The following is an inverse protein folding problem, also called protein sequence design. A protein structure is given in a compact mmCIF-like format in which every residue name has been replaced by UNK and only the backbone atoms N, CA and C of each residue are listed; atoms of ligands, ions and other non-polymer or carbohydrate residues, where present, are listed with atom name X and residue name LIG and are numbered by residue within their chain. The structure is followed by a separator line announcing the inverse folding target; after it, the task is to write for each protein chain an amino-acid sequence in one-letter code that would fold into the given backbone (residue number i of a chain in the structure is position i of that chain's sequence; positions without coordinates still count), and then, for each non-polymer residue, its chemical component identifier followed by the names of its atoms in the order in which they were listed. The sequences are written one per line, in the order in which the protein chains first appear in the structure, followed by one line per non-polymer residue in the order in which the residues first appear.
data_IF_017448044174
#
_entry.id   IF_017448044174
#
_cell.length_a   1.000
_cell.length_b   1.000
_cell.length_c   1.000
_cell.angle_alpha   90.00
_cell.angle_beta   90.00
_cell.angle_gamma   90.00
#
_symmetry.space_group_name_H-M   'P 1'
#
loop_
_entity.id
_entity.type
_entity.pdbx_description
1 polymer ?
#
# COMPACT_ATOMS: atom_id res chain seq x y z
N UNK A 1 26.08 9.09 30.32
CA UNK A 1 26.42 10.27 30.76
C UNK A 1 25.36 10.95 31.32
N UNK A 2 23.72 10.87 30.85
CA UNK A 2 22.48 11.28 31.19
C UNK A 2 21.71 10.08 31.21
N UNK A 3 20.79 10.45 32.22
CA UNK A 3 20.16 9.43 32.29
C UNK A 3 18.44 10.46 31.83
N UNK A 4 17.52 9.22 31.01
CA UNK A 4 16.17 9.21 31.05
C UNK A 4 15.72 8.94 31.18
N UNK A 5 14.57 9.80 31.89
CA UNK A 5 13.46 9.39 32.66
C UNK A 5 12.25 9.21 31.85
N UNK A 6 11.81 7.59 31.55
CA UNK A 6 10.85 7.58 30.13
C UNK A 6 9.52 7.69 31.41
N UNK A 7 8.25 8.11 30.99
CA UNK A 7 7.00 7.73 31.39
C UNK A 7 6.09 8.00 30.19
N UNK A 8 4.43 6.73 30.01
CA UNK A 8 3.71 6.99 29.39
C UNK A 8 2.57 6.79 29.72
N UNK A 9 1.74 7.56 30.13
CA UNK A 9 0.63 7.49 31.20
C UNK A 9 -0.62 6.76 30.24
N UNK A 10 -0.90 6.90 28.77
CA UNK A 10 -1.85 5.90 28.37
C UNK A 10 -1.46 4.33 28.02
N UNK A 11 -0.23 4.03 28.44
CA UNK A 11 0.14 2.97 28.63
C UNK A 11 0.36 2.06 30.03
N UNK A 12 1.60 2.77 30.98
CA UNK A 12 1.74 2.60 32.13
C UNK A 12 1.83 3.92 33.11
N UNK A 13 1.58 3.79 34.19
CA UNK A 13 1.94 5.01 35.34
C UNK A 13 3.29 4.65 35.97
N UNK A 14 3.94 3.71 35.22
CA UNK A 14 5.53 3.61 36.02
C UNK A 14 6.34 4.41 35.04
N UNK A 15 7.67 5.28 35.86
CA UNK A 15 8.76 5.87 35.42
C UNK A 15 9.86 5.43 35.01
N UNK A 16 10.21 4.74 33.74
CA UNK A 16 11.60 3.78 33.63
C UNK A 16 12.62 5.02 33.60
N UNK A 17 13.77 4.53 34.39
CA UNK A 17 15.53 5.30 34.10
C UNK A 17 16.06 4.01 32.94
N UNK A 18 16.90 5.30 32.32
CA UNK A 18 17.81 4.48 31.13
C UNK A 18 18.84 5.29 31.59
N UNK A 19 20.07 4.97 31.76
CA UNK A 19 21.74 5.72 31.53
C UNK A 19 21.90 5.21 30.27
N UNK A 20 22.18 6.22 29.15
CA UNK A 20 22.37 6.81 27.84
C UNK A 20 24.10 7.70 28.40
N UNK A 21 24.43 7.54 26.69
CA UNK A 21 25.56 8.45 26.30
C UNK A 21 25.03 9.45 25.20
N UNK A 22 24.47 10.88 25.85
CA UNK A 22 23.73 11.80 25.04
C UNK A 22 25.26 12.36 24.18
N UNK A 23 26.21 11.50 23.64
CA UNK A 23 27.03 11.88 22.12
C UNK A 23 26.16 11.36 21.54
N UNK A 24 26.09 9.60 21.71
CA UNK A 24 25.26 9.04 20.56
C UNK A 24 23.87 9.05 20.25
N UNK A 25 22.97 9.85 21.38
CA UNK A 25 21.74 10.19 21.05
C UNK A 25 21.79 11.47 19.99
N UNK A 26 22.39 12.39 19.92
CA UNK A 26 22.66 13.52 19.78
C UNK A 26 23.26 13.15 17.80
N UNK A 27 24.14 11.63 17.72
CA UNK A 27 24.63 11.62 16.61
C UNK A 27 23.61 11.45 15.64
N UNK A 28 22.44 9.78 16.22
CA UNK A 28 21.55 9.35 15.28
C UNK A 28 20.42 10.29 15.54
N UNK A 29 19.75 11.21 15.99
CA UNK A 29 18.69 11.57 15.88
C UNK A 29 18.68 13.52 16.21
N UNK A 30 18.61 14.39 15.89
CA UNK A 30 17.89 15.44 15.44
C UNK A 30 17.33 16.18 16.54
N UNK A 31 16.45 15.20 17.39
CA UNK A 31 15.19 16.12 17.98
C UNK A 31 16.45 15.82 19.62
N UNK A 32 17.43 14.82 19.53
CA UNK A 32 18.41 14.63 20.85
C UNK A 32 19.08 16.12 20.54
N UNK A 33 19.86 16.21 19.01
CA UNK A 33 20.42 16.82 19.09
C UNK A 33 19.77 18.21 19.37
N UNK A 34 18.96 18.76 19.57
CA UNK A 34 18.50 20.02 19.41
C UNK A 34 17.89 20.11 20.95
N UNK A 35 17.01 19.02 21.61
CA UNK A 35 16.86 19.06 23.35
C UNK A 35 17.85 19.08 24.22
N UNK A 36 18.86 18.43 23.78
CA UNK A 36 20.46 18.68 24.62
C UNK A 36 21.58 20.01 24.29
N UNK A 37 20.94 20.74 23.18
CA UNK A 37 21.48 21.70 22.81
C UNK A 37 21.86 22.77 24.20
N UNK A 38 23.13 22.88 24.47
CA UNK A 38 23.96 23.84 25.54
C UNK A 38 22.88 25.25 25.31
N UNK A 39 22.32 25.80 24.49
CA UNK A 39 21.41 27.21 24.14
C UNK A 39 19.79 27.13 24.05
N UNK A 40 19.50 26.06 23.65
CA UNK A 40 18.23 26.15 23.06
C UNK A 40 17.38 25.30 24.42
N UNK A 41 17.26 24.59 24.82
CA UNK A 41 16.41 24.21 26.06
C UNK A 41 17.26 23.64 27.34
N UNK A 42 16.26 24.03 28.22
CA UNK A 42 16.76 23.78 29.97
C UNK A 42 17.42 22.79 30.46
N UNK A 43 17.07 21.84 29.38
CA UNK A 43 17.70 20.36 29.78
C UNK A 43 19.08 19.98 28.83
N UNK A 44 19.42 21.00 27.92
CA UNK A 44 20.77 21.25 27.74
C UNK A 44 21.43 21.85 27.93
N UNK A 45 21.33 22.74 29.17
CA UNK A 45 21.64 23.94 29.73
C UNK A 45 22.15 22.82 31.23
N UNK A 46 21.04 22.31 31.89
CA UNK A 46 21.60 21.67 33.04
C UNK A 46 23.10 20.77 32.37
N UNK A 47 22.73 20.13 31.51
CA UNK A 47 23.38 18.85 31.06
C UNK A 47 25.42 19.50 30.72
N UNK A 48 25.30 20.40 30.31
CA UNK A 48 26.72 21.44 29.79
C UNK A 48 27.04 21.93 30.99
N UNK A 49 26.25 22.42 32.66
CA UNK A 49 26.58 23.17 33.36
C UNK A 49 26.95 21.53 34.44
N UNK A 50 26.58 20.42 34.45
CA UNK A 50 27.58 19.36 35.03
C UNK A 50 28.68 18.76 34.52
N UNK A 51 28.33 18.76 33.05
CA UNK A 51 29.74 18.97 32.33
C UNK A 51 31.08 19.89 32.83
N UNK A 52 30.09 21.01 33.32
CA UNK A 52 31.91 22.01 33.71
C UNK A 52 31.53 22.45 34.81
N UNK A 53 31.06 22.25 35.97
CA UNK A 53 31.12 22.62 37.18
C UNK A 53 31.80 21.17 37.83
N UNK A 54 31.97 19.87 37.15
CA UNK A 54 33.07 19.45 38.01
C UNK A 54 32.50 18.24 39.29
N UNK A 55 30.92 18.88 39.61
CA UNK A 55 30.71 18.70 41.44
C UNK A 55 30.20 17.40 41.35
N UNK A 56 30.93 16.62 42.36
CA UNK A 56 31.54 16.19 43.83
C UNK A 56 29.87 15.65 43.63
N UNK A 57 28.92 15.85 42.82
CA UNK A 57 27.68 14.46 43.35
C UNK A 57 27.30 13.47 42.42
N UNK A 58 27.30 12.48 43.02
CA UNK A 58 27.58 11.33 42.45
C UNK A 58 26.52 10.73 41.47
N UNK A 59 25.52 12.02 41.41
CA UNK A 59 23.83 11.77 40.58
C UNK A 59 24.08 12.39 39.00
N UNK A 60 23.91 11.38 38.04
CA UNK A 60 23.87 11.85 36.86
C UNK A 60 22.51 12.96 36.68
N UNK A 61 22.71 13.83 35.87
CA UNK A 61 21.48 14.68 34.97
C UNK A 61 20.55 13.96 34.49
N UNK A 62 19.12 13.90 34.95
CA UNK A 62 17.92 13.41 35.02
C UNK A 62 17.56 14.54 33.64
N UNK A 63 16.44 14.08 32.89
CA UNK A 63 15.78 14.23 31.52
C UNK A 63 14.39 13.73 31.34
N UNK A 64 13.41 14.33 31.53
CA UNK A 64 12.24 13.37 31.31
C UNK A 64 11.33 13.73 29.88
N UNK A 65 11.06 12.28 29.60
CA UNK A 65 9.89 12.49 28.38
C UNK A 65 8.69 11.55 28.68
N UNK A 66 8.16 12.14 28.69
CA UNK A 66 5.99 11.69 29.00
C UNK A 66 5.51 10.92 27.77
N UNK A 67 5.94 11.18 26.62
CA UNK A 67 5.59 10.44 25.75
C UNK A 67 6.49 9.98 24.51
N UNK A 68 6.29 8.57 24.26
CA UNK A 68 7.22 7.77 23.17
C UNK A 68 6.55 7.51 21.77
N UNK A 69 5.35 8.33 21.40
CA UNK A 69 4.28 7.95 20.34
C UNK A 69 3.20 6.93 20.35
N UNK A 70 2.11 6.66 19.54
CA UNK A 70 1.14 5.77 19.60
C UNK A 70 1.91 4.57 19.29
N UNK A 71 1.47 3.38 20.00
CA UNK A 71 2.22 2.34 20.20
C UNK A 71 1.18 1.58 20.29
N UNK A 72 0.97 0.31 19.64
CA UNK A 72 0.55 -0.96 19.93
C UNK A 72 0.96 -2.40 20.63
N UNK A 73 0.69 -1.79 22.17
CA UNK A 73 1.74 -3.00 22.91
C UNK A 73 0.76 -4.19 23.44
N UNK A 74 0.92 -5.19 23.70
CA UNK A 74 -0.13 -6.58 23.46
C UNK A 74 -0.18 -6.42 25.36
N UNK A 75 0.74 -5.76 26.05
CA UNK A 75 1.09 -6.22 27.31
C UNK A 75 2.05 -4.71 27.88
N UNK A 76 1.71 -3.79 28.86
CA UNK A 76 1.94 -2.27 29.03
C UNK A 76 3.54 -2.86 29.53
N UNK A 77 4.04 -3.97 30.19
CA UNK A 77 5.25 -4.61 30.78
C UNK A 77 6.31 -4.39 29.69
N UNK A 78 5.66 -4.32 28.43
CA UNK A 78 7.05 -4.73 27.42
C UNK A 78 7.29 -3.10 26.89
N UNK A 79 6.71 -2.12 27.51
CA UNK A 79 7.07 -0.46 27.59
C UNK A 79 8.57 -0.06 27.52
N UNK A 80 8.87 -0.88 28.69
CA UNK A 80 10.42 -0.35 29.20
C UNK A 80 11.11 -1.24 27.67
N UNK A 81 11.00 -2.70 27.62
CA UNK A 81 11.89 -3.63 26.53
C UNK A 81 12.05 -2.82 25.16
N UNK A 82 10.68 -1.93 24.67
CA UNK A 82 10.69 -1.17 23.78
C UNK A 82 11.60 -0.21 23.29
N UNK A 83 12.03 0.70 24.58
CA UNK A 83 12.37 1.85 24.70
C UNK A 83 14.10 1.51 24.71
N UNK A 84 14.52 -0.20 25.88
CA UNK A 84 15.91 -0.32 25.76
C UNK A 84 15.89 -0.56 24.65
N UNK A 85 15.46 -1.87 23.91
CA UNK A 85 15.55 -2.13 22.05
C UNK A 85 15.93 -0.42 20.99
N UNK A 86 15.39 0.29 21.45
CA UNK A 86 15.53 1.48 20.86
C UNK A 86 16.86 2.05 21.07
N UNK A 87 16.72 2.47 22.16
CA UNK A 87 18.12 2.54 22.65
C UNK A 87 19.43 2.29 22.55
N UNK A 88 19.20 0.93 22.55
CA UNK A 88 19.87 -0.37 22.18
C UNK A 88 20.69 0.32 20.30
N UNK A 89 19.90 0.45 19.66
CA UNK A 89 20.26 0.73 18.19
C UNK A 89 20.77 2.13 18.01
N UNK A 90 19.87 3.04 18.88
CA UNK A 90 20.72 4.23 19.11
C UNK A 90 22.40 3.92 19.48
N UNK A 91 22.35 3.35 20.19
CA UNK A 91 23.98 2.95 20.45
C UNK A 91 24.96 2.45 19.74
N UNK A 92 24.66 2.03 19.22
CA UNK A 92 25.49 0.83 17.75
C UNK A 92 25.29 -0.77 18.67
N UNK A 93 24.54 -1.18 19.35
CA UNK A 93 24.75 -2.48 20.40
C UNK A 93 24.06 -3.30 19.72
N UNK A 94 24.53 -4.42 18.72
CA UNK A 94 24.29 -5.75 17.90
C UNK A 94 22.80 -5.99 19.20
N UNK A 95 21.85 -6.50 18.13
CA UNK A 95 20.78 -7.08 18.99
C UNK A 95 20.21 -8.34 17.59
N UNK A 96 21.14 -9.31 17.80
CA UNK A 96 20.95 -10.66 17.07
C UNK A 96 19.95 -11.50 17.15
N UNK A 97 18.86 -10.96 18.02
CA UNK A 97 17.28 -11.83 18.41
C UNK A 97 16.45 -10.89 17.73
N UNK A 98 17.07 -10.18 17.13
CA UNK A 98 16.07 -9.03 16.52
C UNK A 98 15.30 -10.24 15.18
N UNK A 99 15.79 -10.72 14.60
CA UNK A 99 15.68 -11.61 13.36
C UNK A 99 14.80 -12.38 13.67
N UNK A 100 13.79 -12.43 14.51
CA UNK A 100 12.79 -13.51 15.44
C UNK A 100 11.99 -12.37 16.08
N UNK A 101 11.93 -11.47 16.08
CA UNK A 101 10.94 -9.86 16.38
C UNK A 101 9.74 -10.05 15.80
N UNK A 102 8.90 -9.80 16.64
CA UNK A 102 7.41 -9.82 16.07
C UNK A 102 7.56 -8.50 15.40
N UNK A 103 6.57 -8.75 14.04
CA UNK A 103 6.48 -7.42 12.75
C UNK A 103 5.65 -6.36 13.60
N UNK A 104 4.93 -6.41 14.77
CA UNK A 104 4.33 -5.13 15.35
C UNK A 104 5.13 -4.78 16.51
N UNK A 105 6.35 -5.52 17.03
CA UNK A 105 7.45 -4.96 18.05
C UNK A 105 8.43 -3.82 16.72
N UNK A 106 8.48 -4.95 15.60
CA UNK A 106 9.33 -3.79 14.81
C UNK A 106 8.80 -2.32 14.30
N UNK A 107 7.16 -2.70 14.21
CA UNK A 107 6.50 -1.14 13.70
C UNK A 107 6.58 -0.07 14.73
N UNK A 108 6.42 -0.66 16.29
CA UNK A 108 6.19 0.04 17.35
C UNK A 108 7.56 0.91 17.08
N UNK A 109 8.59 -0.06 17.14
CA UNK A 109 10.37 0.62 17.11
C UNK A 109 10.22 1.80 16.20
N UNK A 110 9.69 1.56 14.47
CA UNK A 110 9.49 2.59 13.66
C UNK A 110 8.89 3.72 14.51
N UNK A 111 7.96 3.78 15.40
CA UNK A 111 6.93 4.57 15.63
C UNK A 111 8.18 5.39 16.62
N UNK A 112 8.55 4.68 17.61
CA UNK A 112 9.15 5.62 18.25
C UNK A 112 10.41 6.00 17.97
N UNK A 113 11.47 5.29 16.85
CA UNK A 113 12.61 6.45 15.63
C UNK A 113 11.72 7.24 14.93
N UNK A 114 10.79 7.46 14.51
CA UNK A 114 9.90 8.66 13.88
C UNK A 114 9.72 9.40 14.70
N UNK A 115 9.16 9.67 16.00
CA UNK A 115 9.12 10.25 16.90
C UNK A 115 10.16 11.58 17.24
N UNK A 116 11.03 10.57 17.53
CA UNK A 116 12.48 11.04 17.84
C UNK A 116 13.38 11.32 16.78
N UNK A 117 12.86 11.37 15.71
CA UNK A 117 13.31 11.40 14.44
C UNK A 117 14.99 11.22 13.64
N UNK A 118 14.84 9.55 14.43
CA UNK A 118 16.09 8.64 14.85
C UNK A 118 15.93 7.86 13.67
N UNK A 119 15.02 7.82 12.82
CA UNK A 119 15.01 6.58 11.68
C UNK A 119 16.34 6.28 11.09
N UNK A 120 17.67 6.84 10.57
CA UNK A 120 18.52 6.60 9.55
C UNK A 120 19.48 5.25 10.07
N UNK A 121 19.03 5.42 11.71
CA UNK A 121 19.70 3.47 11.93
C UNK A 121 18.42 2.68 11.45
N UNK A 122 17.61 2.55 11.36
CA UNK A 122 16.77 1.40 10.81
C UNK A 122 16.46 1.69 8.87
N UNK A 123 17.12 2.42 8.79
CA UNK A 123 16.69 2.38 7.11
C UNK A 123 17.58 1.55 6.47
N UNK A 124 17.31 0.91 5.06
CA UNK A 124 17.73 -0.03 4.45
C UNK A 124 19.74 -0.36 4.72
N UNK A 125 20.19 0.66 4.51
CA UNK A 125 21.56 0.77 4.62
C UNK A 125 22.36 0.45 5.49
N UNK A 126 21.45 0.44 6.83
CA UNK A 126 22.11 0.07 8.40
C UNK A 126 22.05 -1.23 8.65
N UNK A 127 22.85 -1.88 9.29
CA UNK A 127 22.88 -2.96 9.99
C UNK A 127 21.35 -3.82 10.28
N UNK A 128 20.65 -2.99 11.24
CA UNK A 128 19.16 -3.19 11.88
C UNK A 128 18.07 -3.22 10.12
N UNK A 129 18.49 -2.02 9.35
CA UNK A 129 17.90 -2.12 8.05
C UNK A 129 18.09 -3.35 7.74
N UNK A 130 19.04 -4.19 7.66
CA UNK A 130 18.87 -5.55 6.73
C UNK A 130 18.43 -6.55 7.65
N UNK A 131 18.18 -6.51 9.33
CA UNK A 131 17.38 -7.07 10.05
C UNK A 131 15.91 -6.95 9.49
N UNK A 132 15.49 -6.21 9.38
CA UNK A 132 14.05 -5.71 9.42
C UNK A 132 13.74 -5.98 7.75
N UNK A 133 14.78 -5.68 6.52
CA UNK A 133 14.44 -6.10 5.48
C UNK A 133 13.96 -7.78 5.31
N UNK A 134 14.91 -8.94 6.10
CA UNK A 134 14.76 -10.20 6.47
C UNK A 134 13.43 -10.43 7.14
N UNK A 135 13.17 -9.81 8.23
CA UNK A 135 11.74 -10.02 9.12
C UNK A 135 10.21 -9.63 8.18
N UNK A 136 10.33 -8.94 7.38
CA UNK A 136 9.37 -8.41 6.49
C UNK A 136 9.33 -9.18 5.33
N UNK A 137 10.39 -9.75 4.52
CA UNK A 137 10.34 -10.83 3.62
C UNK A 137 9.96 -12.07 4.41
N UNK A 138 10.23 -12.33 5.45
CA UNK A 138 9.26 -13.53 5.69
C UNK A 138 7.89 -13.52 5.78
N UNK A 139 7.75 -12.17 6.14
CA UNK A 139 6.21 -11.75 6.88
C UNK A 139 5.84 -11.89 5.37
N UNK A 140 5.95 -11.44 4.42
CA UNK A 140 5.58 -11.86 3.07
C UNK A 140 5.58 -12.99 2.41
N UNK A 141 6.49 -14.12 3.02
CA UNK A 141 6.61 -15.28 2.09
C UNK A 141 5.72 -16.23 2.72
N UNK A 142 5.41 -16.11 4.20
CA UNK A 142 3.66 -16.55 4.78
C UNK A 142 2.53 -16.23 3.71
N UNK A 143 2.42 -16.87 2.95
CA UNK A 143 1.14 -16.89 1.99
C UNK A 143 0.12 -15.41 2.11
N UNK A 144 1.23 -14.41 1.39
CA UNK A 144 0.14 -12.93 1.42
C UNK A 144 -1.17 -12.97 1.30
N UNK A 145 -1.85 -13.70 0.21
CA UNK A 145 -3.08 -14.07 0.05
C UNK A 145 -3.72 -14.42 1.14
N UNK A 146 -3.48 -14.93 2.14
CA UNK A 146 -3.82 -14.92 3.63
C UNK A 146 -3.71 -13.73 4.61
N UNK A 147 -2.70 -13.29 4.65
CA UNK A 147 -2.35 -12.06 5.39
C UNK A 147 -3.85 -11.36 5.90
N UNK A 148 -3.88 -10.89 7.12
CA UNK A 148 -4.82 -9.94 7.08
C UNK A 148 -4.27 -8.52 6.53
N UNK A 149 -5.19 -7.73 6.84
CA UNK A 149 -4.89 -5.98 6.29
C UNK A 149 -3.83 -5.48 7.73
N UNK A 150 -4.52 -5.80 9.10
CA UNK A 150 -3.61 -5.57 9.84
C UNK A 150 -2.10 -5.85 9.66
N UNK A 151 -1.56 -7.06 9.38
CA UNK A 151 -0.04 -7.43 8.86
C UNK A 151 0.21 -6.60 7.70
N UNK A 152 -0.54 -6.32 6.51
CA UNK A 152 0.06 -6.46 5.24
C UNK A 152 0.00 -4.24 5.62
N UNK A 153 -0.46 -3.76 6.25
CA UNK A 153 -0.46 -2.71 6.67
C UNK A 153 0.66 -1.99 7.91
N UNK A 154 1.26 -3.12 8.29
CA UNK A 154 2.20 -3.31 9.65
C UNK A 154 3.18 -3.36 8.47
N UNK A 155 3.49 -4.62 7.70
CA UNK A 155 4.60 -4.35 6.42
C UNK A 155 4.56 -3.01 5.69
N UNK A 156 3.59 -2.65 5.00
CA UNK A 156 3.95 -1.39 4.58
C UNK A 156 4.58 -0.31 5.32
N UNK A 157 4.12 0.09 6.75
CA UNK A 157 4.24 1.11 7.53
C UNK A 157 6.08 0.82 7.79
N UNK A 158 6.49 -0.27 7.90
CA UNK A 158 7.51 -0.66 8.33
C UNK A 158 8.31 -0.79 6.85
N UNK A 159 8.28 -0.99 6.22
CA UNK A 159 8.48 -0.96 4.49
C UNK A 159 9.05 0.86 4.19
N UNK A 160 7.77 1.61 4.47
CA UNK A 160 7.60 3.04 4.45
C UNK A 160 9.04 3.66 5.40
N UNK A 161 8.80 3.37 6.56
CA UNK A 161 10.29 4.32 7.23
C UNK A 161 11.34 3.31 7.13
N UNK A 162 11.36 2.15 7.29
CA UNK A 162 12.97 1.57 6.81
C UNK A 162 13.95 1.66 5.57
N UNK A 163 12.51 2.25 4.66
CA UNK A 163 12.89 2.05 3.01
C UNK A 163 13.32 0.77 2.35
N UNK A 164 12.24 0.25 2.96
CA UNK A 164 12.36 -1.66 2.37
C UNK A 164 11.67 -1.64 0.73
N UNK A 165 11.67 -0.93 -0.37
CA UNK A 165 11.10 -1.12 -1.44
C UNK A 165 10.23 -2.24 -1.84
N UNK A 166 11.00 -3.64 -1.90
CA UNK A 166 9.85 -5.03 -2.48
C UNK A 166 8.60 -5.04 -1.19
N UNK A 167 9.00 -4.78 -0.31
CA UNK A 167 7.88 -4.86 0.56
C UNK A 167 6.51 -3.81 0.42
N UNK A 168 6.77 -2.46 0.15
CA UNK A 168 6.19 -1.47 -0.30
C UNK A 168 5.41 -1.75 -1.87
N UNK A 169 6.12 -1.87 -2.48
CA UNK A 169 5.19 -2.55 -3.71
C UNK A 169 4.14 -3.38 -3.32
N UNK A 170 4.56 -4.63 -2.98
CA UNK A 170 4.14 -5.88 -2.32
C UNK A 170 2.71 -5.73 -1.61
N UNK A 171 2.97 -5.00 -0.77
CA UNK A 171 2.00 -4.40 0.47
C UNK A 171 0.89 -3.52 -0.37
N UNK A 172 1.14 -2.90 -1.06
CA UNK A 172 0.42 -1.77 -1.44
C UNK A 172 -0.47 -2.01 -2.79
N UNK A 173 0.19 -3.03 -3.33
CA UNK A 173 -0.35 -4.09 -4.27
C UNK A 173 -1.56 -4.59 -3.84
N UNK A 174 -1.07 -5.21 -2.84
CA UNK A 174 -2.32 -5.88 -2.02
C UNK A 174 -3.46 -5.21 -1.75
N UNK A 175 -3.10 -4.09 -0.70
CA UNK A 175 -4.23 -2.89 -0.68
C UNK A 175 -5.18 -2.55 -1.47
N UNK A 176 -4.86 -1.73 -3.07
CA UNK A 176 -4.95 -1.67 -4.08
C UNK A 176 -6.42 -2.86 -4.52
N UNK A 177 -6.00 -4.15 -4.63
CA UNK A 177 -6.38 -4.92 -5.21
C UNK A 177 -7.05 -5.46 -4.33
N UNK A 178 -7.38 -5.82 -2.77
CA UNK A 178 -7.86 -5.86 -2.04
C UNK A 178 -9.15 -5.36 -1.06
N UNK A 179 -8.62 -3.83 -1.31
CA UNK A 179 -9.20 -2.83 -0.37
C UNK A 179 -8.94 -2.96 0.71
N UNK A 180 -9.04 -2.07 1.12
CA UNK A 180 -8.74 -1.82 3.28
C UNK A 180 -10.35 -1.60 3.77
N UNK A 181 -10.43 -2.05 5.30
CA UNK A 181 -11.73 -1.41 6.00
C UNK A 181 -11.45 0.10 6.08
N UNK A 182 -10.75 0.54 6.54
CA UNK A 182 -10.54 2.21 6.96
C UNK A 182 -11.04 2.99 5.47
N UNK A 183 -11.03 2.27 4.10
CA UNK A 183 -11.63 3.59 3.39
C UNK A 183 -13.05 3.45 3.29
N UNK A 184 -13.77 3.01 3.91
CA UNK A 184 -15.25 2.88 4.10
C UNK A 184 -15.85 4.11 4.86
N UNK A 185 -16.36 4.77 4.35
CA UNK A 185 -16.53 6.26 5.37
C UNK A 185 -17.60 6.48 6.20
N UNK A 186 -18.55 4.65 6.32
CA UNK A 186 -19.39 4.87 7.00
C UNK A 186 -19.22 4.48 8.67
N UNK A 187 -18.30 4.07 9.26
CA UNK A 187 -17.80 3.88 10.76
C UNK A 187 -16.56 4.56 10.94
N UNK A 188 -16.75 5.98 10.80
CA UNK A 188 -15.98 6.75 11.88
C UNK A 188 -15.70 7.09 13.42
N UNK A 189 -15.95 5.16 13.90
CA UNK A 189 -15.38 4.76 14.89
C UNK A 189 -14.39 4.62 15.06
N UNK A 190 -13.18 6.48 15.20
CA UNK A 190 -12.13 6.32 15.24
C UNK A 190 -11.35 5.56 16.27
N UNK A 191 -11.24 4.09 16.17
CA UNK A 191 -10.45 3.60 17.04
C UNK A 191 -9.27 4.20 17.64
N UNK A 192 -9.42 4.97 18.57
CA UNK A 192 -8.24 5.43 19.00
C UNK A 192 -7.08 4.82 19.84
N UNK A 193 -7.07 2.97 19.62
CA UNK A 193 -6.28 2.14 19.96
C UNK A 193 -5.36 1.74 18.95
N UNK A 194 -5.59 1.73 17.72
CA UNK A 194 -5.34 1.43 16.20
C UNK A 194 -3.88 2.05 16.40
N UNK A 195 -2.66 1.16 16.11
CA UNK A 195 -1.34 1.91 15.56
C UNK A 195 -1.51 2.33 14.61
N UNK A 196 0.08 3.32 14.12
CA UNK A 196 -0.68 4.18 13.24
C UNK A 196 0.16 3.69 12.36
N UNK A 197 0.40 2.45 11.84
CA UNK A 197 0.50 1.74 10.46
C UNK A 197 -1.47 1.57 10.12
N UNK A 198 -2.16 1.89 10.95
CA UNK A 198 -3.81 2.33 10.14
C UNK A 198 -4.04 3.59 9.61
N UNK A 199 -3.28 4.50 9.47
CA UNK A 199 -3.08 5.51 8.67
C UNK A 199 -1.64 6.00 8.43
N UNK A 200 -1.62 5.62 6.85
CA UNK A 200 -0.12 5.40 6.27
C UNK A 200 0.39 6.82 6.37
N UNK A 201 1.72 7.50 6.51
CA UNK A 201 2.32 8.58 6.58
C UNK A 201 2.66 8.96 4.96
N UNK A 202 2.68 10.53 4.36
CA UNK A 202 3.03 10.65 3.50
C UNK A 202 2.08 10.83 2.01
N UNK A 203 1.14 11.39 2.64
CA UNK A 203 -0.12 10.69 1.56
C UNK A 203 -0.17 9.95 0.81
N UNK A 204 0.07 8.45 1.54
CA UNK A 204 0.27 7.58 1.02
C UNK A 204 -1.70 6.78 0.82
N UNK A 205 -2.09 7.31 2.02
CA UNK A 205 -3.39 6.33 2.24
C UNK A 205 -4.52 7.53 0.68
N UNK A 206 -4.21 8.48 0.30
CA UNK A 206 -4.89 9.41 -0.30
C UNK A 206 -4.65 8.50 -1.87
N UNK A 207 -2.97 8.51 -2.11
CA UNK A 207 -3.07 7.71 -3.61
C UNK A 207 -2.89 6.23 -3.83
N UNK A 208 -3.33 5.12 -2.38
CA UNK A 208 -3.33 4.29 -2.53
C UNK A 208 -5.09 3.91 -2.86
N UNK A 209 -5.99 4.66 -2.26
CA UNK A 209 -7.19 4.89 -2.71
C UNK A 209 -7.61 5.20 -3.75
N UNK A 210 -6.86 5.97 -4.56
CA UNK A 210 -6.95 6.88 -5.68
C UNK A 210 -6.57 5.80 -6.33
N UNK A 211 -5.82 4.77 -6.54
CA UNK A 211 -4.80 3.69 -7.31
C UNK A 211 -6.53 2.77 -7.66
N UNK A 212 -6.64 2.39 -6.72
CA UNK A 212 -7.79 1.25 -6.50
C UNK A 212 -8.90 1.98 -6.97
N UNK A 213 -9.90 3.26 -6.52
CA UNK A 213 -10.67 4.06 -7.39
C UNK A 213 -10.47 3.60 -9.21
N UNK A 214 -9.15 4.55 -9.51
CA UNK A 214 -8.59 3.97 -10.96
C UNK A 214 -8.66 2.72 -11.66
N UNK A 215 -8.69 1.61 -10.67
CA UNK A 215 -8.17 0.13 -11.69
C UNK A 215 -9.82 -0.65 -11.00
N UNK A 216 -10.79 -0.05 -10.21
CA UNK A 216 -12.20 0.03 -10.02
C UNK A 216 -12.62 0.53 -11.51
N UNK A 217 -13.04 1.93 -12.00
CA UNK A 217 -13.32 2.55 -12.82
C UNK A 217 -12.93 1.46 -14.22
N UNK A 218 -11.36 1.28 -14.46
CA UNK A 218 -10.96 0.75 -15.66
C UNK A 218 -11.72 -0.66 -15.78
N UNK A 219 -12.35 -1.59 -14.58
CA UNK A 219 -12.60 -3.01 -15.24
C UNK A 219 -13.46 -2.95 -15.00
N UNK A 220 -15.12 -1.66 -14.47
CA UNK A 220 -16.04 -1.10 -14.75
C UNK A 220 -16.11 -0.87 -16.54
N UNK A 221 -15.47 -0.03 -16.89
CA UNK A 221 -15.02 0.05 -18.67
C UNK A 221 -15.40 -1.49 -19.20
N UNK A 222 -14.83 -2.37 -19.15
CA UNK A 222 -14.97 -3.70 -19.74
C UNK A 222 -16.30 -4.30 -20.42
N UNK A 223 -17.19 -4.08 -19.48
CA UNK A 223 -18.37 -4.27 -19.69
C UNK A 223 -18.93 -3.72 -20.61
N UNK A 224 -18.86 -2.07 -20.53
CA UNK A 224 -19.51 -0.58 -21.18
C UNK A 224 -18.94 -0.96 -22.10
N UNK A 225 -17.62 -1.31 -22.62
CA UNK A 225 -16.85 -1.52 -23.90
C UNK A 225 -17.67 -1.88 -24.65
N UNK A 226 -17.59 -3.49 -24.42
CA UNK A 226 -18.44 -4.72 -24.68
C UNK A 226 -19.61 -4.54 -25.39
N UNK A 227 -20.60 -4.54 -25.00
CA UNK A 227 -21.67 -3.94 -24.70
C UNK A 227 -22.39 -2.86 -25.67
N UNK A 228 -21.67 -1.82 -25.43
CA UNK A 228 -21.53 -0.47 -27.01
C UNK A 228 -21.28 -0.91 -27.79
N UNK A 229 -20.22 -1.64 -28.13
CA UNK A 229 -19.42 -1.92 -29.37
C UNK A 229 -20.80 -3.48 -30.25
N UNK A 230 -21.28 -4.05 -29.66
CA UNK A 230 -22.09 -5.09 -29.99
C UNK A 230 -23.28 -4.41 -29.88
N UNK A 231 -23.91 -3.11 -29.22
CA UNK A 231 -25.20 -2.45 -29.39
C UNK A 231 -24.98 -1.03 -30.64
N UNK A 232 -23.83 -0.95 -31.14
CA UNK A 232 -23.65 0.11 -32.27
C UNK A 232 -24.28 -0.21 -33.74
N UNK A 233 -24.49 -1.27 -33.78
CA UNK A 233 -25.22 -1.57 -35.23
C UNK A 233 -23.95 -1.66 -36.18
N UNK A 234 -22.92 -1.90 -35.83
CA UNK A 234 -21.72 -1.85 -36.62
C UNK A 234 -21.31 -3.48 -36.13
N UNK A 235 -21.01 -4.44 -37.95
CA UNK A 235 -21.40 -5.59 -37.65
C UNK A 235 -19.36 -5.98 -37.31
N UNK A 236 -20.00 -7.01 -36.05
CA UNK A 236 -18.62 -7.20 -35.40
C UNK A 236 -18.03 -8.69 -35.87
N UNK A 237 -19.03 -9.31 -36.41
CA UNK A 237 -19.00 -10.89 -37.01
C UNK A 237 -18.28 -10.92 -38.33
N UNK A 238 -16.71 -10.74 -38.65
CA UNK A 238 -16.22 -10.90 -39.48
C UNK A 238 -15.71 -11.65 -40.49
N UNK A 239 -16.83 -12.84 -40.49
CA UNK A 239 -16.52 -14.51 -40.90
C UNK A 239 -17.86 -14.54 -42.16
N UNK A 240 -18.52 -13.39 -42.51
CA UNK A 240 -19.25 -12.97 -43.83
C UNK A 240 -20.29 -13.43 -44.29
N UNK A 241 -21.05 -14.25 -43.02
CA UNK A 241 -22.09 -15.39 -43.55
C UNK A 241 -23.53 -14.80 -43.54
N UNK A 242 -24.40 -15.30 -44.18
CA UNK A 242 -25.67 -14.70 -43.56
C UNK A 242 -26.59 -14.73 -42.59
N UNK A 243 -25.44 -15.81 -41.51
CA UNK A 243 -25.73 -16.25 -39.84
C UNK A 243 -24.67 -14.69 -38.80
N UNK A 244 -24.08 -14.00 -39.75
CA UNK A 244 -23.44 -13.00 -38.91
C UNK A 244 -23.55 -11.85 -38.15
N UNK A 245 -25.33 -11.09 -38.50
CA UNK A 245 -26.23 -10.12 -37.90
C UNK A 245 -26.80 -11.20 -36.46
N UNK A 246 -26.97 -12.48 -36.67
CA UNK A 246 -27.89 -13.12 -35.87
C UNK A 246 -26.53 -13.85 -34.83
N UNK A 247 -25.71 -14.00 -35.23
CA UNK A 247 -24.54 -13.61 -34.37
C UNK A 247 -24.08 -12.81 -33.47
N UNK A 248 -24.15 -11.68 -34.32
CA UNK A 248 -23.97 -10.47 -32.96
C UNK A 248 -24.85 -10.28 -32.18
N UNK A 249 -26.02 -10.08 -32.17
CA UNK A 249 -27.09 -10.38 -31.74
C UNK A 249 -27.09 -11.43 -30.50
N UNK A 250 -27.05 -12.82 -30.54
CA UNK A 250 -26.53 -14.12 -29.84
C UNK A 250 -25.48 -13.52 -28.68
N UNK A 251 -24.75 -12.64 -29.05
CA UNK A 251 -23.18 -12.13 -28.72
C UNK A 251 -23.44 -11.39 -27.42
N UNK A 252 -24.23 -10.45 -28.12
CA UNK A 252 -25.06 -9.38 -27.32
C UNK A 252 -25.82 -10.23 -25.86
N UNK A 253 -26.57 -11.05 -26.17
CA UNK A 253 -27.29 -12.13 -24.83
C UNK A 253 -26.69 -12.27 -24.34
N UNK A 254 -25.62 -13.37 -24.51
CA UNK A 254 -24.69 -13.92 -24.22
C UNK A 254 -23.87 -12.87 -22.81
N UNK A 255 -23.39 -12.15 -23.82
CA UNK A 255 -22.10 -11.03 -22.84
C UNK A 255 -23.68 -9.90 -21.73
N UNK A 256 -24.26 -10.16 -21.99
CA UNK A 256 -25.33 -9.26 -20.63
C UNK A 256 -25.96 -10.38 -19.30
N UNK A 257 -26.22 -11.49 -20.10
CA UNK A 257 -26.30 -12.60 -18.90
C UNK A 257 -25.31 -13.07 -18.73
N UNK A 258 -23.79 -12.77 -19.06
CA UNK A 258 -22.42 -13.18 -18.27
C UNK A 258 -22.04 -12.10 -17.02
N UNK A 259 -22.29 -11.36 -17.73
CA UNK A 259 -22.08 -9.37 -16.61
C UNK A 259 -22.90 -9.66 -15.72
N UNK A 260 -23.97 -10.31 -15.81
CA UNK A 260 -25.18 -9.81 -14.86
C UNK A 260 -24.52 -10.80 -13.97
N UNK A 261 -24.44 -12.00 -14.58
CA UNK A 261 -24.17 -13.04 -13.51
C UNK A 261 -22.90 -13.06 -12.72
N UNK A 262 -22.25 -12.12 -13.61
CA UNK A 262 -20.71 -11.88 -12.75
C UNK A 262 -21.31 -10.85 -11.87
N UNK A 263 -21.96 -10.17 -11.94
CA UNK A 263 -22.25 -8.73 -10.80
C UNK A 263 -21.74 -7.58 -11.46
N UNK A 264 -21.07 -7.46 -12.63
CA UNK A 264 -20.47 -6.01 -13.28
C UNK A 264 -20.91 -5.44 -13.75
N UNK A 265 -22.38 -5.74 -14.09
CA UNK A 265 -23.73 -4.84 -14.81
C UNK A 265 -24.96 -5.39 -14.01
N UNK A 266 -25.68 -4.32 -13.64
CA UNK A 266 -27.05 -4.43 -13.11
C UNK A 266 -28.25 -3.63 -14.20
N UNK A 267 -28.90 -4.24 -14.66
CA UNK A 267 -30.11 -4.24 -15.41
C UNK A 267 -31.64 -3.89 -14.79
N UNK A 268 -31.38 -2.18 -14.54
CA UNK A 268 -32.73 -2.11 -13.70
C UNK A 268 -33.42 -0.86 -14.35
N UNK A 269 -34.76 -0.77 -14.74
CA UNK A 269 -35.36 -0.54 -14.79
C UNK A 269 -35.39 1.23 -14.90
N UNK A 270 -35.65 2.36 -15.91
CA UNK A 270 -35.48 4.14 -15.57
C UNK A 270 -36.32 4.38 -14.95
N UNK A 271 -38.05 4.01 -15.11
CA UNK A 271 -38.50 4.28 -14.83
C UNK A 271 -39.34 4.58 -13.33
N UNK A 272 -38.55 3.49 -12.62
CA UNK A 272 -37.83 4.05 -10.80
C UNK A 272 -36.80 4.01 -10.40
N UNK A 273 -36.46 5.35 -9.78
CA UNK A 273 -35.12 5.35 -9.21
C UNK A 273 -34.73 4.17 -8.34
N UNK A 274 -33.95 3.30 -9.04
CA UNK A 274 -33.54 2.20 -7.94
C UNK A 274 -32.40 2.70 -7.20
N UNK A 275 -32.45 3.11 -5.97
CA UNK A 275 -31.70 3.41 -5.17
C UNK A 275 -29.95 2.76 -5.55
N UNK A 276 -29.06 3.09 -5.73
CA UNK A 276 -27.73 2.52 -6.17
C UNK A 276 -27.62 1.81 -5.12
N UNK A 277 -27.34 0.27 -5.03
CA UNK A 277 -27.01 -0.85 -3.53
C UNK A 277 -26.28 -0.36 -3.09
N UNK A 278 -26.36 0.20 -1.98
CA UNK A 278 -25.06 0.54 -0.86
C UNK A 278 -24.21 -0.18 -0.46
N UNK A 279 -24.24 -1.42 -1.18
CA UNK A 279 -23.04 -2.51 -1.25
C UNK A 279 -22.52 -2.17 -2.88
N UNK A 280 -22.01 -1.12 -3.43
CA UNK A 280 -21.36 -0.68 -4.53
C UNK A 280 -19.76 -1.07 -3.79
N UNK A 281 -19.41 -1.97 -4.03
CA UNK A 281 -18.37 -3.06 -3.86
C UNK A 281 -16.54 -2.15 -3.70
N UNK A 282 -16.82 -1.08 -3.31
CA UNK A 282 -15.37 -0.60 -2.57
C UNK A 282 -14.77 -1.57 -1.83
N UNK A 283 -15.18 -2.68 -1.79
CA UNK A 283 -14.34 -3.59 -0.71
C UNK A 283 -14.81 -4.99 -1.80
N UNK A 284 -14.77 -5.15 -2.95
CA UNK A 284 -14.35 -6.29 -3.65
C UNK A 284 -13.33 -6.46 -4.22
N UNK A 285 -12.47 -8.11 -4.17
CA UNK A 285 -11.38 -8.09 -4.12
C UNK A 285 -11.41 -8.41 -5.64
N UNK A 286 -10.31 -7.30 -5.94
CA UNK A 286 -10.39 -7.21 -7.82
C UNK A 286 -9.63 -8.63 -8.43
N UNK A 287 -8.90 -9.53 -7.40
CA UNK A 287 -8.72 -10.83 -8.34
C UNK A 287 -9.91 -11.60 -8.72
N UNK A 288 -11.25 -11.48 -7.89
CA UNK A 288 -12.22 -12.03 -7.59
C UNK A 288 -13.12 -11.93 -9.22
N UNK A 289 -13.19 -10.29 -9.41
CA UNK A 289 -13.41 -10.07 -10.61
C UNK A 289 -12.85 -10.40 -11.74
N UNK A 290 -11.03 -10.21 -11.79
CA UNK A 290 -10.43 -10.88 -12.97
C UNK A 290 -11.09 -12.61 -12.87
N UNK A 291 -10.85 -13.43 -12.28
CA UNK A 291 -11.06 -14.77 -12.10
C UNK A 291 -12.45 -14.52 -12.78
N UNK A 292 -13.52 -13.94 -12.64
CA UNK A 292 -14.74 -14.21 -12.89
C UNK A 292 -14.44 -13.78 -14.59
N UNK A 293 -14.27 -12.67 -14.70
CA UNK A 293 -13.94 -12.48 -15.78
C UNK A 293 -13.35 -13.51 -16.99
N UNK A 294 -12.45 -14.07 -16.61
CA UNK A 294 -11.78 -15.26 -17.31
C UNK A 294 -12.63 -16.61 -17.40
N UNK A 295 -13.67 -16.44 -16.74
CA UNK A 295 -15.01 -17.70 -16.76
C UNK A 295 -15.72 -17.05 -18.45
N UNK A 296 -15.73 -15.69 -18.63
CA UNK A 296 -16.11 -15.59 -19.51
C UNK A 296 -16.58 -16.58 -20.45
N UNK A 297 -17.77 -17.57 -20.97
CA UNK A 297 -18.40 -18.43 -22.34
C UNK A 297 -17.78 -17.76 -23.06
N UNK A 298 -17.38 -19.57 -24.05
CA UNK A 298 -17.15 -19.56 -25.09
C UNK A 298 -18.44 -20.03 -26.44
N UNK A 299 -19.43 -19.37 -25.91
CA UNK A 299 -20.94 -19.63 -26.30
C UNK A 299 -20.94 -19.30 -27.88
N UNK A 300 -21.22 -20.11 -28.93
CA UNK A 300 -21.52 -20.06 -30.41
C UNK A 300 -22.95 -20.43 -31.03
N UNK A 301 -23.83 -19.23 -31.92
CA UNK A 301 -24.61 -19.77 -32.27
C UNK A 301 -24.90 -21.13 -33.31
N UNK A 302 -24.26 -21.62 -33.63
CA UNK A 302 -23.72 -22.69 -34.22
C UNK A 302 -22.17 -23.10 -35.29
N UNK A 303 -22.11 -24.19 -35.45
CA UNK A 303 -20.29 -24.75 -35.87
C UNK A 303 -19.97 -23.55 -36.72
N UNK A 304 -20.39 -23.06 -37.50
CA UNK A 304 -19.68 -22.03 -38.34
C UNK A 304 -19.35 -20.91 -37.78
N UNK A 305 -19.59 -20.74 -36.45
CA UNK A 305 -18.98 -19.23 -35.76
C UNK A 305 -17.58 -19.78 -34.61
N UNK A 306 -17.33 -20.43 -34.93
CA UNK A 306 -16.23 -20.55 -33.80
C UNK A 306 -14.95 -19.49 -33.68
N UNK A 307 -14.83 -19.07 -32.83
CA UNK A 307 -13.93 -17.94 -32.46
C UNK A 307 -14.56 -16.75 -32.62
N UNK A 308 -15.96 -16.57 -32.92
CA UNK A 308 -16.65 -15.08 -32.51
C UNK A 308 -16.88 -15.26 -31.01
N UNK A 309 -17.25 -14.04 -30.57
CA UNK A 309 -17.80 -13.92 -29.26
C UNK A 309 -16.70 -13.00 -28.20
N UNK A 310 -17.30 -12.86 -27.06
CA UNK A 310 -16.56 -12.13 -26.03
C UNK A 310 -15.15 -12.76 -25.73
N UNK A 311 -15.51 -13.85 -25.56
CA UNK A 311 -14.14 -14.47 -24.73
C UNK A 311 -12.63 -14.53 -25.54
N UNK A 312 -13.19 -14.64 -26.79
CA UNK A 312 -11.53 -14.26 -27.77
C UNK A 312 -11.22 -13.13 -28.17
N UNK A 313 -12.09 -11.87 -27.35
CA UNK A 313 -11.48 -10.88 -27.28
C UNK A 313 -10.91 -10.40 -26.09
N UNK A 314 -11.58 -11.01 -24.78
CA UNK A 314 -11.53 -10.52 -23.65
C UNK A 314 -10.44 -11.32 -22.92
N UNK A 315 -10.48 -12.83 -23.17
CA UNK A 315 -9.14 -13.24 -22.97
C UNK A 315 -7.64 -12.75 -22.95
N UNK A 316 -7.27 -12.20 -24.05
CA UNK A 316 -6.25 -11.38 -24.61
C UNK A 316 -5.87 -10.33 -23.55
N UNK A 317 -6.96 -9.73 -23.10
CA UNK A 317 -6.72 -8.24 -22.25
C UNK A 317 -6.85 -9.05 -20.69
N UNK A 318 -7.26 -10.02 -20.23
CA UNK A 318 -7.08 -10.12 -19.35
C UNK A 318 -5.61 -11.05 -18.89
N UNK A 319 -5.11 -11.39 -19.64
CA UNK A 319 -3.94 -12.33 -19.64
C UNK A 319 -2.76 -11.52 -19.60
N UNK A 320 -2.72 -10.85 -21.04
CA UNK A 320 -1.31 -9.80 -21.03
C UNK A 320 -1.29 -8.46 -20.56
N UNK A 321 -2.50 -7.64 -20.28
CA UNK A 321 -2.64 -6.92 -19.68
C UNK A 321 -2.72 -6.30 -18.04
N UNK A 322 -3.84 -6.84 -17.90
CA UNK A 322 -5.12 -6.82 -16.59
C UNK A 322 -3.92 -7.63 -15.33
N UNK A 323 -4.07 -9.00 -15.51
CA UNK A 323 -3.07 -10.18 -14.93
C UNK A 323 -1.83 -9.36 -14.42
N UNK A 324 -0.96 -8.71 -15.22
CA UNK A 324 0.25 -8.65 -14.69
C UNK A 324 -0.01 -7.41 -14.01
N UNK A 325 -0.77 -5.78 -14.17
CA UNK A 325 -0.87 -4.90 -13.50
C UNK A 325 -1.84 -5.17 -12.21
N UNK A 326 -2.42 -6.01 -11.88
CA UNK A 326 -3.51 -5.91 -10.43
C UNK A 326 -3.25 -7.39 -9.85
N UNK A 327 -2.55 -8.69 -10.55
CA UNK A 327 -2.74 -9.60 -10.04
C UNK A 327 -1.40 -9.53 -9.04
N UNK A 328 -1.88 -9.83 -7.61
CA UNK A 328 -0.99 -9.97 -6.36
C UNK A 328 0.62 -10.98 -6.91
N UNK A 329 0.60 -11.25 -7.74
CA UNK A 329 1.58 -13.06 -7.82
C UNK A 329 2.50 -12.60 -9.11
N UNK A 330 1.90 -11.43 -9.85
CA UNK A 330 3.41 -11.32 -10.79
C UNK A 330 4.08 -10.20 -10.61
N UNK A 331 5.63 -10.67 -10.83
CA UNK A 331 6.38 -9.71 -10.41
C UNK A 331 7.12 -8.97 -11.78
N UNK A 332 6.06 -8.21 -12.17
CA UNK A 332 6.34 -7.10 -13.53
C UNK A 332 5.41 -6.24 -13.52
N UNK A 333 4.92 -5.20 -14.48
CA UNK A 333 4.48 -4.01 -13.89
C UNK A 333 3.40 -4.06 -13.25
N UNK A 334 2.81 -2.94 -12.05
CA UNK A 334 2.12 -3.46 -11.06
C UNK A 334 1.64 -2.03 -10.58
N UNK A 335 -0.27 -2.27 -10.25
CA UNK A 335 -0.29 -0.59 -9.95
C UNK A 335 0.17 -0.45 -8.13
N UNK A 336 1.15 -1.36 -7.72
CA UNK A 336 1.51 -1.08 -6.18
C UNK A 336 2.91 0.05 -6.25
N UNK A 337 3.43 0.34 -5.32
CA UNK A 337 4.10 1.96 -5.22
C UNK A 337 5.56 1.57 -5.11
N UNK A 338 5.98 1.60 -6.09
CA UNK A 338 7.52 2.03 -5.73
C UNK A 338 8.43 2.75 -5.07
N UNK A 339 8.40 2.34 -3.94
CA UNK A 339 8.92 3.42 -2.93
C UNK A 339 10.25 4.36 -3.83
N UNK A 340 11.20 3.83 -4.36
CA UNK A 340 12.44 4.80 -5.30
C UNK A 340 11.73 5.74 -5.94
N UNK A 341 11.06 5.26 -7.00
CA UNK A 341 10.00 6.79 -7.38
C UNK A 341 9.26 7.61 -6.49
N UNK A 342 8.54 6.69 -5.37
CA UNK A 342 7.81 7.42 -4.48
C UNK A 342 8.43 9.00 -3.65
N UNK A 343 9.93 8.33 -3.60
CA UNK A 343 10.61 9.30 -2.55
C UNK A 343 11.34 10.13 -3.82
N UNK A 344 12.16 9.90 -4.82
CA UNK A 344 12.60 10.80 -5.31
C UNK A 344 11.32 11.23 -6.51
N UNK A 345 11.02 11.18 -7.19
CA UNK A 345 9.72 11.58 -8.10
C UNK A 345 8.49 11.88 -7.88
N UNK A 346 7.87 11.95 -6.90
CA UNK A 346 6.50 12.00 -6.59
C UNK A 346 5.53 12.80 -7.52
N UNK A 347 5.74 14.18 -7.66
CA UNK A 347 5.20 14.70 -8.92
C UNK A 347 5.08 14.10 -10.04
N UNK A 348 5.75 13.01 -10.54
CA UNK A 348 5.75 13.00 -11.85
C UNK A 348 5.19 11.10 -11.89
N UNK A 349 5.32 10.77 -10.40
CA UNK A 349 4.56 9.33 -10.66
C UNK A 349 3.63 9.09 -9.55
N UNK A 350 3.14 10.17 -8.64
CA UNK A 350 1.84 9.88 -7.98
C UNK A 350 0.94 10.19 -9.33
N UNK A 351 -0.56 9.32 -8.94
CA UNK A 351 -1.66 8.97 -9.70
C UNK A 351 -2.48 10.56 -9.68
N UNK A 352 -2.34 10.76 -7.79
CA UNK A 352 -3.18 11.73 -7.52
C UNK A 352 -3.12 12.96 -8.22
N UNK A 353 -1.92 13.28 -8.56
CA UNK A 353 -1.13 14.63 -9.36
C UNK A 353 -1.23 14.07 -10.99
N UNK A 354 -1.59 12.98 -11.64
CA UNK A 354 -1.30 12.74 -12.90
C UNK A 354 -2.99 13.46 -13.67
N UNK A 355 -2.27 14.30 -14.83
CA UNK A 355 -3.63 14.78 -15.40
C UNK A 355 -3.78 13.61 -16.10
N UNK A 356 -5.29 12.84 -16.45
CA UNK A 356 -6.01 11.88 -16.64
C UNK A 356 -6.34 12.23 -18.35
N UNK A 357 -5.66 10.92 -19.17
CA UNK A 357 -5.67 11.20 -20.65
C UNK A 357 -7.10 11.05 -21.26
N UNK A 358 -7.54 11.56 -22.16
CA UNK A 358 -8.86 11.39 -22.59
C UNK A 358 -9.14 10.46 -23.01
N UNK A 359 -8.20 9.74 -23.94
CA UNK A 359 -8.53 8.17 -24.46
C UNK A 359 -7.42 7.56 -24.39
N UNK A 360 -7.52 5.96 -23.95
CA UNK A 360 -6.30 4.80 -24.24
C UNK A 360 -6.59 4.06 -25.00
N UNK A 361 -5.49 3.63 -25.93
CA UNK A 361 -5.80 2.30 -27.18
C UNK A 361 -4.20 1.30 -26.99
N UNK A 362 -4.71 0.50 -26.76
CA UNK A 362 -4.13 -0.76 -26.23
C UNK A 362 -2.60 -0.87 -27.50
N UNK A 363 -1.54 -0.52 -26.93
CA UNK A 363 -0.32 0.09 -27.91
C UNK A 363 -0.39 -1.50 -28.21
N UNK A 364 0.08 -1.88 -29.59
CA UNK A 364 0.28 -2.95 -30.28
C UNK A 364 1.78 -4.02 -29.33
N UNK A 365 2.56 -3.18 -28.69
CA UNK A 365 3.86 -3.52 -28.38
C UNK A 365 3.22 -4.35 -27.04
N UNK A 366 3.48 -5.69 -26.62
CA UNK A 366 3.83 -6.24 -24.83
C UNK A 366 4.77 -4.96 -24.28
N UNK A 367 4.18 -4.95 -23.06
CA UNK A 367 4.94 -4.23 -21.87
C UNK A 367 5.86 -4.76 -21.57
N UNK A 368 6.88 -5.23 -22.21
CA UNK A 368 8.54 -5.61 -22.55
C UNK A 368 9.41 -5.03 -21.59
N UNK A 369 9.88 -5.13 -20.60
CA UNK A 369 10.13 -4.65 -19.60
C UNK A 369 11.48 -4.43 -19.76
N UNK A 370 12.41 -5.26 -20.37
CA UNK A 370 13.96 -5.22 -20.54
C UNK A 370 14.66 -4.05 -21.18
N UNK A 371 14.15 -2.76 -21.35
CA UNK A 371 14.89 -1.24 -20.82
C UNK A 371 14.06 -0.18 -20.70
N UNK A 372 12.97 -0.82 -19.95
CA UNK A 372 12.49 0.38 -19.33
C UNK A 372 12.45 0.88 -18.00
N UNK A 373 12.79 2.32 -17.61
CA UNK A 373 12.83 2.75 -16.27
C UNK A 373 11.53 1.83 -15.46
N UNK A 374 11.74 1.91 -14.57
CA UNK A 374 10.48 1.96 -13.24
C UNK A 374 9.07 2.93 -13.30
N UNK A 375 9.41 4.13 -13.84
CA UNK A 375 8.83 5.28 -13.91
C UNK A 375 8.31 5.10 -15.25
N UNK A 376 8.91 4.57 -16.29
CA UNK A 376 7.91 4.65 -17.47
C UNK A 376 6.91 3.35 -17.76
N UNK A 377 7.68 2.25 -16.71
CA UNK A 377 6.47 1.25 -16.55
C UNK A 377 5.18 1.75 -15.70
N UNK A 378 5.31 2.31 -14.39
CA UNK A 378 4.41 3.01 -14.39
C UNK A 378 3.38 3.69 -14.88
N UNK A 379 3.89 4.75 -15.70
CA UNK A 379 3.53 5.93 -16.84
C UNK A 379 2.83 4.88 -17.78
N UNK A 380 2.83 3.81 -18.12
CA UNK A 380 1.98 3.30 -19.36
C UNK A 380 1.19 2.60 -18.59
N UNK A 381 0.93 2.35 -17.33
CA UNK A 381 0.05 1.96 -16.57
C UNK A 381 -0.41 2.63 -16.03
N UNK A 382 -0.50 3.81 -15.43
CA UNK A 382 -0.76 5.15 -15.43
C UNK A 382 -2.10 5.80 -16.26
N UNK A 383 -1.83 5.57 -17.49
CA UNK A 383 -2.23 6.67 -18.44
C UNK A 383 -3.03 5.47 -19.00
N UNK A 384 -3.19 3.57 -19.01
CA UNK A 384 -4.13 3.17 -19.34
C UNK A 384 -5.14 2.96 -17.91
N UNK A 385 -4.93 3.19 -16.93
CA UNK A 385 -5.74 3.16 -15.89
C UNK A 385 -6.66 4.52 -15.37
N UNK A 386 -5.81 5.88 -15.79
CA UNK A 386 -6.57 7.15 -15.82
C UNK A 386 -7.10 7.25 -17.19
N UNK A 387 -7.00 7.04 -18.17
CA UNK A 387 -7.89 7.88 -19.20
C UNK A 387 -9.02 7.68 -18.90
N UNK A 388 -10.30 8.67 -19.44
CA UNK A 388 -11.73 9.26 -19.59
C UNK A 388 -11.78 7.90 -20.58
N UNK A 389 -11.80 7.28 -21.77
CA UNK A 389 -12.09 6.49 -22.25
C UNK A 389 -11.27 5.39 -22.50
N UNK A 390 -11.38 4.25 -22.85
CA UNK A 390 -10.74 2.82 -23.01
C UNK A 390 -10.90 2.25 -24.20
N UNK A 391 -10.57 1.95 -25.33
CA UNK A 391 -11.50 1.84 -26.50
C UNK A 391 -10.02 -0.34 -26.37
N UNK A 392 -10.81 -0.96 -25.83
CA UNK A 392 -10.09 -2.09 -25.38
C UNK A 392 -10.34 -3.00 -26.73
N UNK A 393 -10.44 -2.51 -28.06
CA UNK A 393 -10.29 -3.46 -29.33
C UNK A 393 -10.10 -2.53 -30.78
#
# INVERSE_FOLDING_TARGET
DLILAISHEEISEDVFHFEVDSKKLRSNSPYFENLLHPSKFSEGRRLAHHGRDGSEGDALPVIEIHHIGNVELSNPANLPLLIKDFLSVIHDVSLDQWASMPLTNMANLLVVADMFDALPPFQRKSPIGRVLDRVVTKALSKNIARATESTIRKILFVGLLGQQSRCVMVASKWLITRGSECWNDENEVVDENRGPWWRLPGRMEEELMFRRQMVAETLDSIPVHFIKLYSSGDRQCRLGYDSSAQCDSYQLGEMVRFFERSRLVSITGSLTPTLPSKDYPVSRDMNIVLENLRKAPEYQINQHHSHCGLRTRLLPLITRILSHAISIESTGASCGICLGCWLTKRDAYAWTEAKRPVSWIPSGGTMSSSRKSCLEIDELLRDMFLAVDRVWT
#
